data_IF_175678509290
#
_entry.id   IF_175678509290
#
_cell.length_a   1.000
_cell.length_b   1.000
_cell.length_c   1.000
_cell.angle_alpha   90.00
_cell.angle_beta   90.00
_cell.angle_gamma   90.00
#
_symmetry.space_group_name_H-M   'P 1'
#
loop_
_entity.id
_entity.type
_entity.pdbx_description
1 polymer ?
#
# COMPACT_ATOMS: atom_id res chain seq x y z
N UNK A 1 -5.43 0.62 -9.22
CA UNK A 1 -6.58 0.36 -8.37
C UNK A 1 -6.52 1.88 -7.96
N UNK A 2 -7.29 2.87 -8.40
CA UNK A 2 -7.39 4.33 -7.42
C UNK A 2 -8.89 4.85 -7.84
N UNK A 3 -8.99 6.17 -6.75
CA UNK A 3 -10.55 6.50 -6.52
C UNK A 3 -11.00 7.72 -7.36
N UNK A 4 -9.81 8.10 -8.63
CA UNK A 4 -9.85 8.74 -9.86
C UNK A 4 -10.60 7.81 -10.95
N UNK A 5 -11.81 7.70 -11.25
CA UNK A 5 -12.36 7.17 -12.58
C UNK A 5 -11.70 7.85 -13.88
N UNK A 6 -11.19 8.94 -14.33
CA UNK A 6 -10.61 9.47 -14.96
C UNK A 6 -8.79 9.06 -15.21
N UNK A 7 -8.26 8.97 -14.51
CA UNK A 7 -6.82 8.14 -14.67
C UNK A 7 -6.80 6.63 -14.66
N UNK A 8 -7.92 5.97 -14.04
CA UNK A 8 -8.02 4.54 -13.77
C UNK A 8 -8.37 4.66 -15.71
N UNK A 9 -9.12 5.13 -16.27
CA UNK A 9 -9.76 5.05 -17.60
C UNK A 9 -8.61 5.36 -18.31
N UNK A 10 -7.39 6.28 -18.55
CA UNK A 10 -6.47 6.75 -19.34
C UNK A 10 -5.28 5.55 -18.90
N UNK A 11 -5.02 5.23 -18.16
CA UNK A 11 -4.27 3.87 -17.45
C UNK A 11 -4.67 2.68 -18.14
N UNK A 12 -6.14 2.52 -18.07
CA UNK A 12 -6.50 1.12 -18.77
C UNK A 12 -6.51 1.49 -20.61
N UNK A 13 -6.86 2.33 -20.95
CA UNK A 13 -6.23 2.50 -22.21
C UNK A 13 -4.77 2.56 -22.48
N UNK A 14 -3.87 3.04 -21.90
CA UNK A 14 -2.49 2.67 -22.38
C UNK A 14 -2.30 1.12 -22.21
N UNK A 15 -3.03 0.58 -21.19
CA UNK A 15 -2.82 -1.11 -20.61
C UNK A 15 -2.87 -1.58 -21.91
N UNK A 16 -4.18 -1.28 -22.78
CA UNK A 16 -5.05 -1.72 -23.79
C UNK A 16 -3.94 -1.73 -24.98
N UNK A 17 -2.78 -1.34 -24.98
CA UNK A 17 -2.29 -1.05 -26.35
C UNK A 17 -1.85 -2.29 -26.84
N UNK A 18 -0.80 -2.91 -27.93
CA UNK A 18 0.28 -4.05 -27.76
C UNK A 18 1.07 -3.67 -27.30
N UNK A 19 2.08 -4.93 -26.82
CA UNK A 19 2.87 -5.03 -26.23
C UNK A 19 3.94 -4.13 -26.57
N UNK A 20 4.34 -4.19 -27.63
CA UNK A 20 5.36 -3.22 -28.76
C UNK A 20 5.22 -2.02 -27.94
N UNK A 21 4.15 -1.68 -27.30
CA UNK A 21 4.14 -0.31 -27.50
C UNK A 21 3.76 0.02 -25.75
N UNK A 22 4.09 -0.97 -25.09
CA UNK A 22 3.89 -0.64 -23.60
C UNK A 22 2.80 -1.18 -22.85
N UNK A 23 1.78 -2.03 -23.89
CA UNK A 23 0.76 -2.76 -23.51
C UNK A 23 0.96 -3.75 -21.98
N UNK A 24 -0.31 -3.97 -21.44
CA UNK A 24 0.00 -4.75 -20.44
C UNK A 24 -1.70 -5.57 -20.70
N UNK A 25 -1.61 -7.04 -20.72
CA UNK A 25 -2.35 -7.88 -21.22
C UNK A 25 -3.04 -8.43 -19.83
N UNK A 26 -2.18 -8.32 -18.74
CA UNK A 26 -3.02 -9.01 -17.64
C UNK A 26 -3.22 -8.12 -16.61
N UNK A 27 -3.38 -6.78 -17.31
CA UNK A 27 -3.76 -5.68 -15.86
C UNK A 27 -5.37 -5.66 -15.72
N UNK A 28 -5.60 -5.65 -14.50
CA UNK A 28 -7.62 -5.14 -14.51
C UNK A 28 -6.99 -3.82 -13.94
N UNK A 29 -8.01 -2.73 -14.14
CA UNK A 29 -7.93 -1.51 -13.41
C UNK A 29 -9.50 -1.08 -13.46
N UNK A 30 -9.21 -1.37 -11.38
CA UNK A 30 -10.56 -0.44 -10.63
C UNK A 30 -10.57 0.40 -10.05
N UNK A 31 -11.79 0.94 -10.61
CA UNK A 31 -11.80 2.53 -9.69
C UNK A 31 -12.75 2.00 -8.13
N UNK A 32 -11.84 2.68 -7.19
CA UNK A 32 -12.37 2.21 -5.91
C UNK A 32 -11.62 2.97 -4.48
N UNK A 33 -12.13 3.20 -3.65
CA UNK A 33 -11.12 4.06 -2.40
C UNK A 33 -10.53 2.55 -1.39
N UNK A 34 -9.51 2.94 -1.05
CA UNK A 34 -9.12 1.95 -0.14
C UNK A 34 -10.20 1.25 1.10
N UNK A 35 -11.12 2.25 1.56
CA UNK A 35 -12.17 2.12 2.19
C UNK A 35 -13.43 1.61 1.78
N UNK A 36 -13.38 1.06 0.89
CA UNK A 36 -14.73 0.85 -0.62
C UNK A 36 -14.27 -0.30 -1.52
N UNK A 37 -13.24 -1.34 -1.13
CA UNK A 37 -12.98 -2.31 -2.15
C UNK A 37 -13.83 -3.18 -2.83
N UNK A 38 -14.22 -3.14 -3.65
CA UNK A 38 -15.04 -4.92 -4.20
C UNK A 38 -14.80 -6.10 -3.25
N UNK A 39 -16.04 -6.89 -2.96
CA UNK A 39 -15.53 -7.83 -2.08
C UNK A 39 -14.56 -9.43 -3.26
N UNK A 40 -14.88 -9.02 -4.79
CA UNK A 40 -14.69 -9.76 -5.32
C UNK A 40 -12.93 -9.97 -5.25
N UNK A 41 -12.68 -9.01 -4.54
CA UNK A 41 -10.93 -8.92 -4.70
C UNK A 41 -10.16 -9.82 -3.47
N UNK A 42 -10.87 -9.89 -2.15
CA UNK A 42 -11.13 -10.41 -1.31
C UNK A 42 -10.24 -11.85 -0.96
N UNK A 43 -8.79 -11.53 0.06
CA UNK A 43 -8.06 -12.42 -0.34
C UNK A 43 -7.06 -13.12 -1.31
N UNK A 44 -7.44 -12.16 -2.41
CA UNK A 44 -6.37 -12.07 -4.26
C UNK A 44 -5.13 -12.15 -4.11
N UNK A 45 -4.74 -10.76 -3.39
CA UNK A 45 -3.30 -10.58 -3.84
C UNK A 45 -2.43 -11.14 -2.79
N UNK A 46 -1.12 -11.07 -3.16
CA UNK A 46 -0.22 -11.34 -2.46
C UNK A 46 0.87 -10.63 -2.19
N UNK A 47 0.92 -9.41 -2.87
CA UNK A 47 1.69 -8.19 -2.59
C UNK A 47 0.62 -6.99 -2.99
N UNK A 48 0.23 -6.50 -2.15
CA UNK A 48 -0.09 -4.73 -2.42
C UNK A 48 0.89 -3.86 -2.10
N UNK A 49 0.62 -2.97 -3.26
CA UNK A 49 2.03 -2.01 -3.01
C UNK A 49 0.63 -0.20 -3.43
N UNK A 50 1.51 0.59 -2.43
CA UNK A 50 1.02 2.14 -2.53
C UNK A 50 2.28 2.94 -2.61
N UNK A 51 2.32 3.88 -3.68
CA UNK A 51 3.27 4.24 -4.02
C UNK A 51 2.23 5.75 -4.26
N UNK A 52 3.63 6.52 -2.67
CA UNK A 52 3.30 7.96 -2.64
C UNK A 52 1.71 8.64 -3.13
N UNK A 53 0.70 7.90 -1.81
CA UNK A 53 -0.51 8.43 -1.84
C UNK A 53 -0.76 9.59 -1.14
N UNK A 54 -1.89 10.06 -1.72
CA UNK A 54 -1.83 11.37 -1.24
C UNK A 54 -3.68 11.41 -0.60
N UNK A 55 -4.04 12.27 -0.15
CA UNK A 55 -5.32 13.10 0.18
C UNK A 55 -5.49 11.78 1.54
N UNK A 56 -6.95 11.41 1.15
CA UNK A 56 -8.04 10.49 2.28
C UNK A 56 -6.75 9.56 2.03
N UNK A 57 -6.64 8.56 1.44
CA UNK A 57 -5.85 7.80 1.26
C UNK A 57 -3.72 7.95 2.50
N UNK A 58 -3.55 8.92 1.99
CA UNK A 58 -2.49 9.26 2.64
C UNK A 58 -2.38 8.96 4.10
N UNK A 59 -3.64 10.24 4.80
CA UNK A 59 -4.55 10.40 5.89
C UNK A 59 -4.54 9.14 6.56
N UNK A 60 -4.85 8.35 6.00
CA UNK A 60 -5.79 6.98 6.69
C UNK A 60 -4.63 5.91 6.96
N UNK A 61 -3.75 6.43 5.91
CA UNK A 61 -2.72 4.88 6.55
C UNK A 61 -1.79 5.50 7.71
N UNK A 62 -1.59 6.87 7.39
CA UNK A 62 -0.59 7.26 8.48
C UNK A 62 -1.57 7.57 10.35
N UNK A 63 -2.68 7.90 9.96
CA UNK A 63 -3.71 7.65 11.12
C UNK A 63 -4.08 6.39 11.37
N UNK A 64 -3.56 5.57 10.87
CA UNK A 64 -3.73 3.70 11.06
C UNK A 64 -5.63 3.37 10.71
N UNK A 65 -6.13 4.45 9.92
CA UNK A 65 -7.50 3.84 10.18
C UNK A 65 -8.00 2.92 9.72
N UNK A 66 -9.06 2.50 10.34
CA UNK A 66 -9.81 0.95 10.31
C UNK A 66 -10.71 0.41 8.92
N UNK A 67 -11.12 1.60 8.55
CA UNK A 67 -11.66 1.49 7.34
C UNK A 67 -10.50 1.07 6.10
N UNK A 68 -9.24 1.86 6.21
CA UNK A 68 -8.57 2.16 5.08
C UNK A 68 -7.39 0.69 4.92
N UNK A 69 -6.96 0.17 6.47
CA UNK A 69 -5.88 -0.55 6.31
C UNK A 69 -7.07 -2.40 6.57
N UNK A 70 -8.49 -2.06 7.16
CA UNK A 70 -9.04 -3.08 7.04
C UNK A 70 -9.37 -3.30 5.65
N UNK A 71 -9.44 -2.51 4.82
CA UNK A 71 -9.76 -2.49 3.07
C UNK A 71 -8.52 -3.48 2.33
N UNK A 72 -7.67 -2.95 2.74
CA UNK A 72 -6.12 -3.35 2.45
C UNK A 72 -5.82 -4.85 2.55
N UNK A 73 -5.78 -5.08 4.28
CA UNK A 73 -5.80 -6.50 4.87
C UNK A 73 -6.54 -7.36 3.88
N UNK A 74 -8.33 -6.83 3.64
CA UNK A 74 -9.00 -7.94 3.34
C UNK A 74 -9.02 -8.15 1.90
N UNK A 75 -8.43 -7.70 1.00
CA UNK A 75 -8.00 -8.06 -0.38
C UNK A 75 -6.65 -9.11 -0.26
N UNK A 76 -5.84 -8.95 0.14
CA UNK A 76 -4.06 -9.67 0.59
C UNK A 76 -4.67 -11.20 1.17
N UNK A 77 -4.32 -12.10 0.55
CA UNK A 77 -4.19 -13.18 1.13
C UNK A 77 -3.18 -13.58 2.23
N UNK A 78 -3.89 -14.95 3.19
CA UNK A 78 -2.84 -14.81 4.86
C UNK A 78 -1.28 -14.97 3.92
N UNK A 79 0.05 -14.46 5.01
CA UNK A 79 0.71 -14.08 4.72
C UNK A 79 1.21 -12.97 3.52
N UNK A 80 0.24 -12.53 2.86
CA UNK A 80 0.58 -11.67 1.95
C UNK A 80 1.18 -10.51 2.40
N UNK A 81 1.61 -9.55 1.51
CA UNK A 81 2.63 -8.29 1.84
C UNK A 81 2.13 -7.26 1.60
N UNK A 82 2.34 -6.04 2.18
CA UNK A 82 2.26 -4.61 1.96
C UNK A 82 3.11 -4.11 1.69
N UNK A 83 3.17 -3.46 0.98
CA UNK A 83 4.18 -2.39 0.86
C UNK A 83 4.10 -0.87 0.47
N UNK A 84 4.61 0.41 1.31
CA UNK A 84 4.63 1.55 0.98
C UNK A 84 5.02 2.07 1.00
N UNK A 85 5.47 3.05 -0.51
CA UNK A 85 6.23 4.55 -0.40
C UNK A 85 5.67 5.70 0.21
N UNK A 86 6.34 6.06 1.22
CA UNK A 86 5.09 7.60 1.63
C UNK A 86 6.18 8.65 1.31
N UNK A 87 5.69 9.64 1.74
CA UNK A 87 6.45 11.34 2.19
C UNK A 87 5.86 12.05 2.61
N UNK A 88 5.27 12.55 3.51
CA UNK A 88 4.94 13.63 4.15
C UNK A 88 5.32 14.57 4.71
N UNK A 89 5.31 15.79 4.60
CA UNK A 89 6.18 17.07 5.24
C UNK A 89 5.80 17.93 5.34
N UNK A 90 6.75 19.17 5.66
CA UNK A 90 5.56 20.25 6.28
C UNK A 90 4.78 21.30 5.44
N UNK A 91 4.94 20.85 4.26
CA UNK A 91 4.21 21.48 2.58
C UNK A 91 2.82 20.28 2.65
N UNK A 92 2.71 19.29 3.31
CA UNK A 92 1.11 18.37 3.40
C UNK A 92 0.29 19.02 4.43
N UNK A 93 0.75 20.06 5.03
CA UNK A 93 -0.09 20.22 6.68
C UNK A 93 -0.85 21.22 5.90
N UNK A 94 -1.43 21.84 4.49
CA UNK A 94 -2.74 21.95 4.18
C UNK A 94 -3.71 21.44 3.91
N UNK A 95 -3.11 20.11 3.41
CA UNK A 95 -3.42 18.45 3.18
C UNK A 95 -4.69 17.89 4.57
N UNK A 96 -4.09 18.48 5.93
CA UNK A 96 -3.42 17.84 7.24
C UNK A 96 -2.88 16.39 7.38
N UNK A 97 -1.84 16.47 6.92
CA UNK A 97 -0.87 15.45 7.35
C UNK A 97 0.64 15.90 8.09
N UNK A 98 0.91 15.61 8.86
CA UNK A 98 1.83 15.97 9.84
C UNK A 98 3.10 15.52 8.99
N UNK A 99 4.37 16.39 9.02
CA UNK A 99 5.51 15.41 8.75
C UNK A 99 5.80 14.33 9.18
N UNK A 100 6.27 13.02 8.61
CA UNK A 100 6.71 12.64 8.66
C UNK A 100 8.09 11.85 9.26
N UNK A 101 8.47 11.57 10.50
CA UNK A 101 9.59 11.24 10.96
C UNK A 101 9.76 9.58 11.31
N UNK A 102 11.07 9.35 11.85
CA UNK A 102 11.64 8.28 12.24
C UNK A 102 10.99 7.65 13.18
N UNK A 103 10.66 8.34 14.04
CA UNK A 103 9.66 7.90 15.37
C UNK A 103 8.59 7.41 15.07
N UNK A 104 7.77 8.95 14.12
CA UNK A 104 6.26 8.36 13.62
C UNK A 104 5.81 6.64 12.83
N UNK A 105 7.16 5.97 12.00
CA UNK A 105 6.89 4.54 11.48
C UNK A 105 7.09 3.96 12.41
N UNK A 106 7.92 4.09 13.72
CA UNK A 106 8.12 3.13 14.96
C UNK A 106 6.56 2.99 15.87
N UNK A 107 5.62 4.31 15.77
CA UNK A 107 4.46 4.41 16.32
C UNK A 107 3.45 3.26 15.25
N UNK A 108 3.52 3.36 13.72
CA UNK A 108 2.66 3.06 12.90
C UNK A 108 2.76 1.21 12.80
N UNK A 109 4.15 1.02 13.33
CA UNK A 109 4.00 -0.26 13.33
C UNK A 109 3.33 -1.24 14.31
N UNK A 110 2.92 -0.46 15.62
CA UNK A 110 2.15 -1.24 16.87
C UNK A 110 0.66 -0.73 16.12
N UNK A 111 0.29 0.26 15.46
CA UNK A 111 -1.21 0.49 15.30
C UNK A 111 -1.36 -0.35 14.23
N UNK A 112 -0.55 -0.73 13.27
CA UNK A 112 -0.52 -1.79 12.10
C UNK A 112 -1.10 -2.84 12.42
N UNK A 113 -0.44 -3.79 13.41
CA UNK A 113 -0.45 -4.77 14.35
C UNK A 113 -1.81 -5.10 14.52
N UNK A 114 -2.86 -4.26 15.56
CA UNK A 114 -4.19 -3.92 15.18
C UNK A 114 -4.88 -4.10 14.36
N UNK A 115 -4.51 -4.73 13.13
CA UNK A 115 -5.06 -4.82 11.75
C UNK A 115 -4.43 -6.07 11.65
N UNK A 116 -3.69 -6.51 12.22
CA UNK A 116 -3.42 -7.84 11.58
C UNK A 116 -1.95 -7.67 10.61
N UNK A 117 -1.42 -6.69 10.52
CA UNK A 117 -0.33 -6.27 10.01
C UNK A 117 0.67 -6.05 10.40
N UNK A 118 1.63 -7.22 10.38
CA UNK A 118 2.79 -7.01 11.35
C UNK A 118 4.06 -6.42 10.62
N UNK A 119 4.39 -5.45 10.81
CA UNK A 119 5.40 -4.21 10.02
C UNK A 119 6.47 -5.13 10.37
N UNK A 120 7.38 -5.66 9.45
CA UNK A 120 8.59 -6.53 9.09
C UNK A 120 9.73 -5.15 8.89
N UNK A 121 9.47 -4.37 8.22
CA UNK A 121 10.41 -3.42 7.80
C UNK A 121 9.69 -1.75 7.63
N UNK A 122 10.67 -0.97 8.33
CA UNK A 122 10.32 0.19 8.68
C UNK A 122 11.67 1.29 8.36
N UNK A 123 11.84 2.35 7.52
CA UNK A 123 13.67 2.56 7.28
C UNK A 123 13.13 3.58 6.05
N UNK A 124 13.97 5.10 6.38
CA UNK A 124 14.49 5.81 4.60
C UNK A 124 14.29 5.09 3.29
N UNK A 125 13.53 5.30 2.58
CA UNK A 125 13.56 4.93 1.31
C UNK A 125 15.15 5.12 0.47
N UNK A 126 15.51 3.82 0.00
CA UNK A 126 16.51 4.29 -1.24
C UNK A 126 16.30 4.69 -2.28
N UNK A 127 17.25 5.67 -3.04
CA UNK A 127 16.87 5.25 -4.53
C UNK A 127 16.18 4.06 -5.49
N UNK A 128 17.09 3.23 -4.48
CA UNK A 128 16.61 2.10 -5.98
C UNK A 128 14.61 1.72 -5.26
N UNK A 129 14.74 1.72 -4.04
CA UNK A 129 13.00 1.48 -3.66
C UNK A 129 12.31 2.76 -4.71
N UNK A 130 12.79 4.04 -4.98
CA UNK A 130 12.24 4.50 -5.33
C UNK A 130 11.99 4.74 -7.01
N UNK A 131 12.96 4.07 -7.54
CA UNK A 131 13.22 3.91 -8.73
C UNK A 131 12.17 2.36 -9.16
N UNK A 132 12.63 1.90 -8.28
CA UNK A 132 11.61 0.24 -8.57
C UNK A 132 9.67 0.65 -8.84
N UNK A 133 9.69 1.91 -7.91
CA UNK A 133 8.42 2.03 -8.11
C UNK A 133 7.61 2.39 -9.41
N UNK A 134 8.34 2.83 -10.24
CA UNK A 134 8.03 3.53 -11.46
C UNK A 134 6.94 4.80 -11.86
N UNK A 135 7.12 5.12 -10.35
CA UNK A 135 5.49 6.00 -9.69
C UNK A 135 5.98 7.56 -10.71
N UNK A 136 5.36 7.95 -11.92
CA UNK A 136 5.03 9.30 -12.21
C UNK A 136 5.03 10.17 -11.24
N UNK A 137 3.88 9.94 -10.54
CA UNK A 137 3.71 11.07 -9.11
C UNK A 137 5.10 11.18 -8.02
N UNK A 138 5.39 10.33 -7.86
CA UNK A 138 6.78 9.98 -6.97
C UNK A 138 7.74 11.20 -7.83
N UNK A 139 8.27 11.12 -9.26
CA UNK A 139 8.75 11.53 -9.69
C UNK A 139 8.77 13.22 -9.96
N UNK A 140 7.48 13.32 -9.84
CA UNK A 140 6.60 14.94 -9.75
C UNK A 140 6.36 15.45 -8.45
N UNK A 141 6.90 14.44 -7.08
CA UNK A 141 6.85 15.17 -5.99
C UNK A 141 8.41 15.00 -5.30
N UNK A 142 9.43 15.16 -6.92
CA UNK A 142 10.47 15.06 -6.05
C UNK A 142 11.43 14.25 -5.22
N UNK A 143 10.76 13.26 -5.36
CA UNK A 143 11.06 11.54 -4.07
C UNK A 143 12.75 11.15 -5.08
N UNK A 144 13.14 11.13 -3.74
CA UNK A 144 14.42 11.31 -3.42
C UNK A 144 15.66 12.41 -3.69
N UNK A 145 15.19 13.54 -4.12
CA UNK A 145 15.96 14.51 -3.95
C UNK A 145 15.49 15.84 -2.90
N UNK A 146 13.86 15.89 -3.58
CA UNK A 146 13.43 16.73 -2.36
C UNK A 146 12.51 16.71 -1.07
N UNK A 147 12.46 15.43 -1.01
CA UNK A 147 11.16 15.31 0.20
C UNK A 147 12.14 13.63 0.53
N UNK A 148 11.83 13.83 1.99
CA UNK A 148 12.18 12.53 3.06
C UNK A 148 11.19 11.70 2.25
N UNK A 149 11.77 10.22 2.21
CA UNK A 149 10.50 9.43 1.77
C UNK A 149 10.68 8.19 2.58
N UNK A 150 9.76 7.27 3.14
CA UNK A 150 10.16 6.48 3.48
C UNK A 150 9.19 5.18 3.06
N UNK A 151 9.81 3.86 3.03
CA UNK A 151 9.74 2.70 3.01
C UNK A 151 8.84 1.87 4.29
N UNK A 152 7.88 1.09 4.15
CA UNK A 152 7.35 0.80 5.12
C UNK A 152 7.07 -0.85 4.39
N UNK A 153 7.29 -2.03 5.04
CA UNK A 153 6.67 -3.44 4.74
C UNK A 153 6.10 -3.86 5.92
N UNK A 154 4.96 -4.74 5.58
CA UNK A 154 4.24 -5.27 6.51
C UNK A 154 3.63 -6.47 5.65
N UNK A 155 3.60 -7.59 6.89
CA UNK A 155 2.79 -8.68 6.14
C UNK A 155 1.67 -9.10 6.95
N UNK A 156 0.69 -9.35 6.20
CA UNK A 156 -1.01 -10.36 7.04
C UNK A 156 -0.31 -11.11 7.57
N UNK A 157 -0.87 -11.00 8.95
CA UNK A 157 -0.54 -12.72 9.85
C UNK A 157 -1.73 -13.71 9.06
N UNK A 158 -0.90 -14.89 9.48
CA UNK A 158 -1.46 -16.15 8.87
C UNK A 158 -2.23 -16.13 9.62
N UNK A 159 -3.63 -16.97 9.76
CA UNK A 159 -4.66 -17.21 10.70
C UNK A 159 -3.83 -19.09 11.86
N UNK A 160 -3.85 -18.39 12.89
CA UNK A 160 -3.27 -19.20 14.17
C UNK A 160 -3.67 -20.49 14.19
N UNK A 161 -4.76 -21.10 13.37
CA UNK A 161 -5.40 -22.15 13.49
C UNK A 161 -4.66 -23.67 12.80
N UNK A 162 -3.26 -23.46 12.27
CA UNK A 162 -2.39 -24.39 12.08
C UNK A 162 -1.46 -25.28 12.99
N UNK A 163 -1.70 -25.15 13.93
CA UNK A 163 -1.43 -26.62 15.20
C UNK A 163 -2.21 -26.67 16.25
N UNK A 164 -3.07 -27.48 15.93
CA UNK A 164 -4.20 -28.61 16.25
C UNK A 164 -2.92 -29.29 16.34
N UNK A 165 -2.67 -30.07 17.37
CA UNK A 165 -1.75 -31.37 17.75
C UNK A 165 -3.02 -32.83 16.91
N UNK A 166 -2.61 -33.85 16.47
CA UNK A 166 -2.85 -34.36 16.09
C UNK A 166 -3.17 -35.70 17.38
N UNK A 167 -4.17 -35.61 18.03
CA UNK A 167 -3.96 -36.60 19.39
C UNK A 167 -3.84 -37.89 18.65
N UNK A 168 -3.26 -38.52 18.73
CA UNK A 168 -3.30 -40.25 18.14
C UNK A 168 -3.77 -40.52 19.51
N UNK A 169 -5.42 -40.91 20.26
CA UNK A 169 -5.25 -41.64 20.92
C UNK A 169 -5.20 -43.65 20.55
N UNK A 170 -3.87 -43.68 21.34
CA UNK A 170 -3.98 -45.36 21.48
C UNK A 170 -5.80 -46.08 22.38
#
# INVERSE_FOLDING_TARGET
MDANAAAMAEASRRAGRRAERGGLANALFVVAAAEALPPELDGLADLVTVHFPWGSLLRGLLAAEPAVLGGLARIMRPGGSLRLLVSATARDAGAGVAPLGESDLAALAGAYAGHGLAVVKARPATPADISASHSTWGKRLGAGTRRPNWLLRARLAAPSWRHAPTGRST
#
